data_IF_988972969548
#
_entry.id   IF_988972969548
#
_cell.length_a   1.000
_cell.length_b   1.000
_cell.length_c   1.000
_cell.angle_alpha   90.00
_cell.angle_beta   90.00
_cell.angle_gamma   90.00
#
_symmetry.space_group_name_H-M   'P 1'
#
loop_
_entity.id
_entity.type
_entity.pdbx_description
1 polymer ?
#
# COMPACT_ATOMS: atom_id res chain seq x y z
N UNK A 1 -22.33 -12.55 -0.34
CA UNK A 1 -21.59 -12.30 0.44
C UNK A 1 -21.91 -12.16 2.07
N UNK A 2 -21.10 -12.96 2.63
CA UNK A 2 -21.29 -13.41 4.06
C UNK A 2 -20.63 -12.34 4.66
N UNK A 3 -21.24 -12.09 5.67
CA UNK A 3 -21.03 -11.13 6.98
C UNK A 3 -19.81 -10.96 7.07
N UNK A 4 -18.95 -11.55 7.48
CA UNK A 4 -17.49 -11.66 7.51
C UNK A 4 -16.76 -11.20 6.57
N UNK A 5 -17.05 -10.92 5.43
CA UNK A 5 -16.66 -10.80 4.01
C UNK A 5 -16.78 -8.78 3.57
N UNK A 6 -17.95 -8.35 4.69
CA UNK A 6 -18.24 -7.27 4.74
C UNK A 6 -17.04 -6.69 5.75
N UNK A 7 -17.06 -7.20 6.82
CA UNK A 7 -16.35 -6.49 8.00
C UNK A 7 -15.42 -6.65 7.84
N UNK A 8 -14.21 -7.44 7.21
CA UNK A 8 -12.90 -7.58 6.54
C UNK A 8 -12.89 -6.57 5.87
N UNK A 9 -13.02 -6.34 4.68
CA UNK A 9 -13.49 -5.01 4.01
C UNK A 9 -13.09 -3.64 4.42
N UNK A 10 -14.37 -3.85 5.59
CA UNK A 10 -14.22 -2.55 6.39
C UNK A 10 -12.84 -2.03 6.89
N UNK A 11 -12.40 -3.63 7.80
CA UNK A 11 -11.18 -2.99 8.59
C UNK A 11 -9.89 -2.72 7.62
N UNK A 12 -9.88 -3.60 6.15
CA UNK A 12 -8.67 -2.78 5.35
C UNK A 12 -9.05 -1.55 5.07
N UNK A 13 -10.22 -1.01 4.57
CA UNK A 13 -10.35 0.64 4.05
C UNK A 13 -9.95 1.11 5.23
N UNK A 14 -10.55 1.05 6.64
CA UNK A 14 -10.34 1.53 8.24
C UNK A 14 -8.65 1.53 8.30
N UNK A 15 -8.15 0.62 7.82
CA UNK A 15 -6.29 0.68 8.03
C UNK A 15 -6.05 1.65 6.64
N UNK A 16 -6.58 1.35 5.70
CA UNK A 16 -5.48 2.10 4.60
C UNK A 16 -5.98 4.01 5.09
N UNK A 17 -7.10 4.36 5.66
CA UNK A 17 -7.54 5.51 6.05
C UNK A 17 -6.51 5.56 7.05
N UNK A 18 -6.23 5.07 8.42
CA UNK A 18 -5.30 5.87 9.12
C UNK A 18 -4.03 5.35 8.74
N UNK A 19 -3.46 4.76 7.87
CA UNK A 19 -2.42 4.88 7.56
C UNK A 19 -1.83 6.46 6.64
N UNK A 20 -3.17 6.66 5.81
CA UNK A 20 -2.92 8.17 5.10
C UNK A 20 -3.46 9.17 6.34
N UNK A 21 -3.75 9.08 7.51
CA UNK A 21 -4.10 9.87 8.03
C UNK A 21 -2.36 10.23 9.15
N UNK A 22 -2.16 9.05 9.32
CA UNK A 22 -0.85 9.18 9.69
C UNK A 22 0.44 9.52 9.69
N UNK A 23 0.73 9.85 8.52
CA UNK A 23 1.99 10.55 7.89
C UNK A 23 2.40 11.98 7.87
N UNK A 24 3.17 11.85 9.06
CA UNK A 24 3.67 13.26 10.04
C UNK A 24 4.27 13.92 8.77
N UNK A 25 4.09 14.96 8.37
CA UNK A 25 5.29 15.92 7.89
C UNK A 25 6.05 16.39 8.35
N UNK A 26 7.26 16.10 8.11
CA UNK A 26 8.57 16.62 8.47
C UNK A 26 8.77 17.60 8.35
N UNK A 27 9.16 18.97 9.28
CA UNK A 27 10.04 20.22 8.47
C UNK A 27 11.59 20.51 9.29
N UNK A 28 11.92 21.59 8.99
CA UNK A 28 12.76 22.13 9.91
C UNK A 28 13.11 22.79 10.57
N UNK A 29 14.24 23.18 11.69
CA UNK A 29 13.62 23.69 12.82
C UNK A 29 13.15 24.76 12.98
N UNK A 30 11.79 24.96 13.49
CA UNK A 30 11.26 26.15 13.99
C UNK A 30 11.35 26.73 15.56
N UNK A 31 11.76 28.04 15.27
CA UNK A 31 12.22 28.45 17.38
C UNK A 31 10.90 28.00 18.40
N UNK A 32 11.54 26.94 19.21
CA UNK A 32 10.31 26.56 19.82
C UNK A 32 9.93 27.58 20.89
N UNK A 33 8.87 27.31 21.15
CA UNK A 33 8.36 27.89 22.75
C UNK A 33 8.48 26.33 23.80
N UNK A 34 9.88 26.78 24.65
CA UNK A 34 10.20 25.85 25.26
C UNK A 34 9.71 26.00 26.50
N UNK A 35 8.93 25.20 26.98
CA UNK A 35 8.62 24.84 28.33
C UNK A 35 10.00 24.47 28.71
N UNK A 36 10.72 24.05 29.72
CA UNK A 36 12.52 23.35 30.23
C UNK A 36 11.50 21.60 30.72
N UNK A 37 10.55 21.61 30.91
CA UNK A 37 10.31 19.88 31.08
C UNK A 37 8.86 19.86 30.23
N UNK A 38 8.91 18.22 29.88
CA UNK A 38 8.62 17.53 29.17
C UNK A 38 7.24 17.33 29.95
N UNK A 39 5.85 18.16 29.61
CA UNK A 39 4.44 17.95 29.49
C UNK A 39 4.18 16.18 30.06
N UNK A 40 4.70 15.42 29.66
CA UNK A 40 4.13 13.66 29.80
C UNK A 40 5.14 13.30 31.19
N UNK A 41 6.21 14.04 30.89
CA UNK A 41 6.97 13.00 32.17
C UNK A 41 7.52 13.67 33.19
N UNK A 42 7.45 15.17 33.02
CA UNK A 42 7.99 16.20 33.62
C UNK A 42 9.28 16.45 34.25
N UNK A 43 10.05 15.56 32.94
CA UNK A 43 11.44 15.52 33.02
C UNK A 43 12.53 17.11 32.31
N UNK A 44 13.48 17.30 32.49
CA UNK A 44 13.88 18.18 31.57
C UNK A 44 14.07 18.00 29.98
N UNK A 45 13.54 18.83 29.30
CA UNK A 45 13.54 18.26 27.98
C UNK A 45 14.90 18.46 27.57
N UNK A 46 15.74 18.07 26.94
CA UNK A 46 17.18 17.22 26.52
C UNK A 46 16.97 17.50 24.60
N UNK A 47 18.22 17.61 24.02
CA UNK A 47 18.73 18.48 22.54
C UNK A 47 17.80 17.09 21.53
N UNK A 48 16.84 16.20 22.31
CA UNK A 48 16.47 15.03 21.21
C UNK A 48 15.22 15.57 20.92
N UNK A 49 14.41 16.33 21.38
CA UNK A 49 13.02 16.92 21.55
C UNK A 49 11.66 16.84 19.89
N UNK A 50 11.18 16.39 20.67
CA UNK A 50 10.19 16.83 19.29
C UNK A 50 8.93 17.64 19.29
N UNK A 51 9.15 18.71 18.06
CA UNK A 51 8.07 19.99 18.08
C UNK A 51 7.32 19.57 17.59
N UNK A 52 6.13 19.79 17.34
CA UNK A 52 5.04 19.50 17.12
C UNK A 52 4.34 20.97 15.98
N UNK A 53 3.69 20.22 15.06
CA UNK A 53 3.09 21.68 14.76
C UNK A 53 2.43 22.59 15.45
N UNK A 54 2.22 22.28 16.49
CA UNK A 54 1.30 23.80 17.16
C UNK A 54 2.53 24.38 18.01
N UNK A 55 3.97 23.91 18.04
CA UNK A 55 4.67 24.68 18.65
C UNK A 55 5.03 24.19 20.12
N UNK A 56 4.34 23.11 20.78
CA UNK A 56 4.46 22.44 21.71
C UNK A 56 5.50 21.63 21.55
N UNK A 57 6.18 21.58 22.82
CA UNK A 57 7.84 20.02 22.36
C UNK A 57 7.47 19.07 23.82
N UNK A 58 7.98 18.08 23.74
CA UNK A 58 8.12 17.22 24.82
C UNK A 58 9.42 16.51 24.17
N UNK A 59 9.70 15.43 25.45
CA UNK A 59 10.77 14.34 24.73
C UNK A 59 10.37 13.88 24.24
N UNK A 60 11.42 12.52 23.10
CA UNK A 60 10.92 12.36 22.02
C UNK A 60 10.90 11.14 21.96
N UNK A 61 11.16 9.60 23.47
CA UNK A 61 10.96 8.84 24.14
C UNK A 61 8.97 8.85 24.37
N UNK A 62 9.12 9.94 25.02
CA UNK A 62 7.45 10.10 25.64
C UNK A 62 6.56 10.49 24.14
N UNK A 63 7.37 10.79 23.07
CA UNK A 63 5.98 11.58 22.14
C UNK A 63 5.79 10.24 21.32
N UNK A 64 7.16 9.11 21.00
CA UNK A 64 6.91 7.79 20.59
C UNK A 64 6.50 6.62 21.36
N UNK A 65 6.45 6.65 22.82
CA UNK A 65 5.55 5.42 23.26
C UNK A 65 3.97 6.78 22.71
N UNK A 66 3.84 7.26 23.70
CA UNK A 66 2.32 8.25 22.89
C UNK A 66 1.88 8.05 21.65
N UNK A 67 2.47 8.19 20.66
CA UNK A 67 2.18 7.85 19.00
C UNK A 67 1.48 6.68 18.78
N UNK A 68 2.91 5.29 19.39
CA UNK A 68 2.09 4.24 18.98
C UNK A 68 0.95 3.43 19.86
N UNK A 69 0.53 3.72 21.10
CA UNK A 69 -0.56 4.05 22.00
C UNK A 69 -1.49 4.45 21.15
N UNK A 70 -1.29 6.06 20.52
CA UNK A 70 -2.36 6.21 19.64
C UNK A 70 -2.69 5.21 18.14
N UNK A 71 -2.23 4.85 17.89
CA UNK A 71 -2.01 3.78 16.78
C UNK A 71 -2.60 2.76 17.36
N UNK A 72 -2.87 2.13 18.34
CA UNK A 72 -2.45 1.14 19.12
C UNK A 72 -4.09 0.93 19.45
N UNK A 73 -4.80 2.37 19.96
CA UNK A 73 -6.18 2.62 20.32
C UNK A 73 -6.53 2.96 18.95
N UNK A 74 -6.29 3.23 17.70
CA UNK A 74 -7.37 3.57 16.59
C UNK A 74 -7.24 5.17 16.71
N UNK A 75 -6.94 6.25 17.56
CA UNK A 75 -7.05 7.54 17.72
C UNK A 75 -6.55 8.48 16.93
N UNK A 76 -6.76 9.39 17.14
CA UNK A 76 -5.92 10.46 16.08
C UNK A 76 -5.06 11.04 16.92
N UNK A 77 -3.51 11.63 16.79
CA UNK A 77 -2.84 12.12 17.66
C UNK A 77 -3.21 13.78 17.69
N UNK A 78 -2.82 13.74 19.15
CA UNK A 78 -3.69 15.44 19.66
C UNK A 78 -2.67 15.99 20.46
N UNK A 79 -2.78 17.27 20.25
CA UNK A 79 -1.57 17.71 21.37
C UNK A 79 -1.61 17.78 22.59
N UNK A 80 -1.07 16.97 23.84
CA UNK A 80 -1.46 17.06 25.16
C UNK A 80 -1.25 18.62 26.09
N UNK A 81 -1.14 19.83 25.27
CA UNK A 81 -0.88 20.73 25.70
C UNK A 81 -2.18 21.55 25.34
N UNK A 82 -2.36 21.83 24.01
CA UNK A 82 -3.26 22.63 23.09
C UNK A 82 -4.41 21.62 22.96
N UNK A 83 -4.62 20.43 22.93
CA UNK A 83 -5.64 19.79 22.18
C UNK A 83 -5.74 19.75 20.54
N UNK A 84 -4.78 20.46 19.59
CA UNK A 84 -4.61 20.58 18.60
C UNK A 84 -4.00 19.00 17.70
N UNK A 85 -4.76 18.95 16.44
CA UNK A 85 -4.31 17.81 15.74
C UNK A 85 -2.69 17.99 15.63
N UNK A 86 -2.23 16.75 15.32
CA UNK A 86 -0.84 17.09 15.31
C UNK A 86 -0.68 16.18 13.73
N UNK A 87 -0.25 16.91 12.59
CA UNK A 87 -0.04 16.41 11.72
C UNK A 87 1.14 16.94 10.89
N UNK A 88 1.75 17.61 11.74
CA UNK A 88 3.64 18.01 11.36
C UNK A 88 4.43 17.56 12.89
N UNK A 89 5.47 17.17 12.23
CA UNK A 89 6.40 16.94 13.59
C UNK A 89 7.81 16.74 13.40
N UNK A 90 8.52 17.81 14.12
CA UNK A 90 9.45 18.27 13.82
C UNK A 90 11.04 17.34 14.84
N UNK A 91 11.46 16.91 14.08
CA UNK A 91 12.64 16.20 14.78
C UNK A 91 13.91 15.92 14.14
N UNK A 92 15.32 17.01 14.88
CA UNK A 92 16.22 16.73 15.08
C UNK A 92 17.32 15.69 14.27
N UNK A 93 16.89 14.21 14.84
CA UNK A 93 17.44 13.00 14.42
C UNK A 93 16.84 12.54 13.45
N UNK A 94 18.01 12.20 12.81
CA UNK A 94 16.78 10.90 11.72
C UNK A 94 16.66 9.48 12.35
N UNK A 95 17.58 8.92 13.23
CA UNK A 95 17.09 7.82 13.66
C UNK A 95 15.72 7.81 14.12
N UNK A 96 15.68 8.84 14.79
CA UNK A 96 14.72 9.05 15.82
C UNK A 96 13.25 9.20 14.65
N UNK A 97 13.50 10.11 13.71
CA UNK A 97 12.57 10.11 12.39
C UNK A 97 11.81 8.55 11.99
N UNK A 98 12.97 7.58 11.30
CA UNK A 98 12.82 6.68 10.98
C UNK A 98 12.09 5.78 11.98
N UNK A 99 12.14 5.52 13.65
CA UNK A 99 11.43 5.34 14.49
C UNK A 99 9.91 5.47 14.39
N UNK A 100 9.64 6.96 14.11
CA UNK A 100 8.13 7.33 14.44
C UNK A 100 7.41 6.79 12.82
N UNK A 101 8.36 6.69 11.68
CA UNK A 101 8.04 6.48 10.39
C UNK A 101 7.79 4.18 10.58
N UNK A 102 8.55 4.19 11.38
CA UNK A 102 8.35 2.42 11.36
C UNK A 102 7.04 2.33 12.16
N UNK A 103 6.49 2.85 13.17
CA UNK A 103 5.23 2.64 13.48
C UNK A 103 4.06 1.67 12.88
N UNK A 104 3.61 2.49 12.17
CA UNK A 104 2.30 1.96 11.00
C UNK A 104 2.84 0.65 11.02
N UNK A 105 4.01 0.25 10.76
CA UNK A 105 4.54 -0.98 9.96
C UNK A 105 4.69 -1.68 10.78
N UNK A 106 5.19 -1.64 12.00
CA UNK A 106 4.73 -2.86 13.40
C UNK A 106 3.25 -3.25 13.26
N UNK A 107 2.30 -2.54 13.42
CA UNK A 107 1.10 -3.10 13.61
C UNK A 107 0.35 -3.82 12.21
N UNK A 108 0.89 -3.05 11.15
CA UNK A 108 0.72 -4.04 9.95
C UNK A 108 0.64 -5.67 9.69
N UNK A 109 1.91 -5.86 10.92
CA UNK A 109 2.00 -7.49 10.64
C UNK A 109 1.38 -8.22 11.50
N UNK A 110 0.07 -7.99 10.78
CA UNK A 110 -0.72 -9.46 10.69
C UNK A 110 -0.19 -10.42 10.26
N UNK A 111 0.56 -11.60 10.39
CA UNK A 111 0.98 -12.73 10.16
C UNK A 111 -0.43 -12.84 9.07
N UNK A 112 0.55 -12.96 7.52
CA UNK A 112 -1.33 -13.54 6.70
C UNK A 112 -0.85 -14.79 7.60
N UNK A 113 -2.50 -14.49 7.52
CA UNK A 113 -3.35 -16.12 7.71
C UNK A 113 -3.36 -16.86 6.78
N UNK A 114 -2.54 -17.24 6.07
CA UNK A 114 -1.95 -17.64 4.81
C UNK A 114 -3.29 -17.23 3.81
N UNK A 115 -3.22 -16.17 3.51
CA UNK A 115 -4.07 -15.83 2.06
C UNK A 115 -3.82 -16.94 1.07
N UNK A 116 -4.09 -17.82 1.30
CA UNK A 116 -4.10 -18.73 0.23
C UNK A 116 -4.83 -17.82 -0.80
N UNK A 117 -4.71 -17.64 -1.51
CA UNK A 117 -4.38 -16.73 -2.69
C UNK A 117 -5.05 -18.08 -3.51
N UNK A 118 -6.55 -18.23 -3.77
CA UNK A 118 -6.87 -19.15 -4.51
C UNK A 118 -7.30 -18.03 -6.08
N UNK A 119 -5.68 -18.13 -6.45
CA UNK A 119 -5.79 -17.86 -7.76
C UNK A 119 -6.43 -18.92 -8.48
N UNK A 120 -7.87 -18.36 -8.80
CA UNK A 120 -8.71 -18.82 -10.06
C UNK A 120 -8.01 -18.88 -10.55
N UNK A 121 -7.69 -20.34 -11.29
CA UNK A 121 -6.77 -20.47 -12.30
C UNK A 121 -7.25 -19.79 -13.71
N UNK A 122 -6.97 -18.56 -14.15
CA UNK A 122 -6.91 -17.85 -15.45
C UNK A 122 -6.01 -18.13 -16.39
N UNK A 123 -4.90 -19.24 -15.97
CA UNK A 123 -4.03 -19.52 -16.71
C UNK A 123 -4.29 -20.89 -17.26
N UNK A 124 -5.31 -21.82 -17.13
CA UNK A 124 -5.90 -22.80 -18.03
C UNK A 124 -6.83 -22.66 -18.85
N UNK A 125 -6.61 -21.53 -20.08
CA UNK A 125 -7.07 -21.67 -21.47
C UNK A 125 -7.11 -23.56 -21.87
N UNK A 126 -7.96 -23.85 -21.76
CA UNK A 126 -7.95 -25.64 -21.72
C UNK A 126 -8.09 -25.23 -22.78
N UNK A 127 -6.97 -25.44 -24.04
CA UNK A 127 -7.43 -25.26 -25.75
C UNK A 127 -7.38 -27.22 -25.63
N UNK A 128 -8.60 -27.32 -25.82
CA UNK A 128 -9.23 -28.67 -26.14
C UNK A 128 -8.51 -29.30 -26.95
N UNK A 129 -8.09 -30.36 -27.08
CA UNK A 129 -7.15 -30.89 -28.47
C UNK A 129 -8.48 -30.78 -29.71
N UNK A 130 -9.83 -30.87 -29.71
CA UNK A 130 -10.36 -30.89 -30.86
C UNK A 130 -10.43 -29.76 -31.70
N UNK A 131 -9.76 -28.23 -30.33
CA UNK A 131 -9.69 -27.23 -31.08
C UNK A 131 -8.80 -26.90 -32.32
N UNK A 132 -7.76 -27.73 -31.33
CA UNK A 132 -6.56 -27.81 -31.96
C UNK A 132 -6.45 -28.27 -33.43
N UNK A 133 -7.16 -29.84 -33.37
CA UNK A 133 -7.41 -30.55 -34.77
C UNK A 133 -8.24 -29.78 -35.68
N UNK A 134 -9.44 -28.99 -34.97
CA UNK A 134 -9.87 -27.94 -35.86
C UNK A 134 -9.23 -26.78 -36.89
N UNK A 135 -8.57 -26.11 -36.41
CA UNK A 135 -7.47 -24.73 -37.02
C UNK A 135 -6.89 -25.51 -37.54
N UNK A 136 -6.17 -26.93 -37.73
CA UNK A 136 -5.32 -27.52 -37.79
C UNK A 136 -6.04 -27.63 -39.56
N UNK A 137 -7.54 -28.03 -39.50
CA UNK A 137 -8.15 -28.66 -40.78
C UNK A 137 -8.41 -27.42 -41.55
N UNK A 138 -8.70 -26.66 -41.03
CA UNK A 138 -9.35 -25.38 -41.66
C UNK A 138 -7.90 -24.68 -41.89
N UNK A 139 -6.78 -24.91 -41.85
CA UNK A 139 -5.89 -24.37 -42.03
C UNK A 139 -5.23 -24.83 -43.64
N UNK A 140 -5.28 -26.29 -43.32
CA UNK A 140 -4.91 -27.20 -44.41
C UNK A 140 -6.17 -27.24 -45.50
N UNK A 141 -7.08 -26.80 -45.32
CA UNK A 141 -8.74 -26.77 -46.51
C UNK A 141 -7.96 -25.36 -47.75
N UNK A 142 -7.62 -24.69 -46.37
CA UNK A 142 -7.16 -22.90 -47.03
C UNK A 142 -5.99 -23.65 -48.39
N UNK A 143 -4.61 -23.85 -47.67
CA UNK A 143 -4.07 -24.02 -48.32
C UNK A 143 -4.09 -24.99 -49.61
N UNK A 144 -5.05 -25.83 -49.71
CA UNK A 144 -5.39 -26.46 -50.50
C UNK A 144 -6.24 -25.97 -51.48
N UNK A 145 -7.09 -25.00 -51.37
CA UNK A 145 -7.46 -23.92 -51.93
C UNK A 145 -6.73 -23.15 -52.95
N UNK A 146 -6.01 -22.36 -52.00
CA UNK A 146 -5.11 -21.66 -52.33
C UNK A 146 -4.26 -22.13 -54.23
N UNK A 147 -3.97 -23.49 -53.76
CA UNK A 147 -2.85 -24.03 -54.67
C UNK A 147 -3.35 -24.44 -55.49
N UNK A 148 -5.12 -24.73 -55.21
CA UNK A 148 -6.08 -25.29 -56.26
C UNK A 148 -6.08 -23.60 -57.60
N UNK A 149 -6.16 -22.73 -56.46
CA UNK A 149 -6.61 -21.20 -57.39
C UNK A 149 -5.34 -20.90 -58.03
N UNK A 150 -3.79 -21.08 -57.93
CA UNK A 150 -2.78 -21.05 -58.33
C UNK A 150 -2.32 -21.57 -59.30
N UNK A 151 -2.98 -23.23 -59.35
CA UNK A 151 -3.08 -23.97 -60.73
C UNK A 151 -3.84 -23.47 -62.02
N UNK A 152 -4.71 -23.19 -61.22
CA UNK A 152 -6.06 -22.95 -62.03
C UNK A 152 -5.38 -21.91 -63.08
N UNK A 153 -5.11 -20.92 -62.19
CA UNK A 153 -4.38 -19.39 -62.89
C UNK A 153 -3.17 -19.73 -63.83
N UNK A 154 -2.25 -21.03 -63.87
CA UNK A 154 -1.57 -21.11 -64.73
C UNK A 154 -1.66 -22.50 -65.38
N UNK A 155 -2.87 -23.19 -65.49
CA UNK A 155 -3.31 -23.14 -66.71
C UNK A 155 -4.16 -22.32 -67.88
N UNK A 156 -4.59 -21.92 -66.81
CA UNK A 156 -5.42 -20.60 -67.88
C UNK A 156 -4.50 -19.79 -69.11
N UNK A 157 -3.37 -19.46 -68.17
CA UNK A 157 -2.62 -18.59 -68.93
C UNK A 157 -1.66 -19.61 -69.66
N UNK A 158 -1.60 -20.78 -69.77
CA UNK A 158 -0.91 -21.56 -71.00
C UNK A 158 -1.66 -21.95 -71.61
N UNK A 159 -3.04 -22.32 -71.78
CA UNK A 159 -4.01 -22.46 -72.57
C UNK A 159 -4.34 -21.45 -73.41
N UNK A 160 -4.18 -20.02 -73.64
CA UNK A 160 -4.45 -18.98 -74.24
C UNK A 160 -3.27 -18.65 -74.64
#
# INVERSE_FOLDING_TARGET
MTHQQRDFNNELEIAYLFDTIYTFTYKKQKRTFSQRHCPICYSYIRKNNVVLNCTHNCCFDCFHVYIEKAYDCKDFPICFICRKDIHEIEIQDEINKKKIQDIPYKHYYIEPKRAVFQYHNVGRIFVNRTTFVLIQWIFLVWLFYAAYDTTAQYIYCYLN
#
